data_IF_616222487413
#
_entry.id   IF_616222487413
#
_cell.length_a   1.000
_cell.length_b   1.000
_cell.length_c   1.000
_cell.angle_alpha   90.00
_cell.angle_beta   90.00
_cell.angle_gamma   90.00
#
_symmetry.space_group_name_H-M   'P 1'
#
loop_
_entity.id
_entity.type
_entity.pdbx_description
1 polymer ?
#
# COMPACT_ATOMS: atom_id res chain seq x y z
N UNK A 1 -9.97 -4.89 -13.38
CA UNK A 1 -10.28 -4.22 -11.91
C UNK A 1 -8.56 -4.80 -11.70
N UNK A 2 -8.56 -2.92 -11.02
CA UNK A 2 -6.78 -3.08 -10.72
C UNK A 2 -6.95 -3.89 -9.37
N UNK A 3 -5.87 -4.24 -9.28
CA UNK A 3 -5.37 -5.08 -7.96
C UNK A 3 -5.43 -4.63 -6.75
N UNK A 4 -6.08 -5.02 -5.64
CA UNK A 4 -5.53 -4.45 -4.59
C UNK A 4 -4.16 -4.77 -3.35
N UNK A 5 -3.56 -4.04 -3.51
CA UNK A 5 -1.66 -4.30 -2.97
C UNK A 5 -1.96 -4.21 -1.25
N UNK A 6 -2.52 -2.70 -1.18
CA UNK A 6 -2.29 -2.90 0.42
C UNK A 6 -4.11 -2.66 1.30
N UNK A 7 -4.32 -4.18 1.77
CA UNK A 7 -5.60 -3.81 2.29
C UNK A 7 -5.96 -3.30 3.53
N UNK A 8 -5.10 -2.47 3.82
CA UNK A 8 -4.72 -1.68 5.51
C UNK A 8 -5.33 -0.43 4.98
N UNK A 9 -4.69 0.39 3.74
CA UNK A 9 -5.09 1.41 3.38
C UNK A 9 -5.71 1.89 2.07
N UNK A 10 -6.42 0.50 1.09
CA UNK A 10 -7.36 0.40 0.29
C UNK A 10 -6.20 0.98 -1.01
N UNK A 11 -4.28 0.76 -1.02
CA UNK A 11 -3.69 1.15 -2.52
C UNK A 11 -3.88 0.25 -2.99
N UNK A 12 -4.26 0.28 -4.88
CA UNK A 12 -4.31 -0.39 -5.86
C UNK A 12 -3.07 -0.72 -6.65
N UNK A 13 -2.83 -1.35 -7.19
CA UNK A 13 -1.59 -1.35 -8.36
C UNK A 13 -1.57 -0.13 -8.78
N UNK A 14 -2.90 0.36 -9.95
CA UNK A 14 -2.64 1.51 -10.26
C UNK A 14 -2.54 3.05 -9.45
N UNK A 15 -2.47 3.35 -8.20
CA UNK A 15 -2.36 4.00 -7.36
C UNK A 15 -0.97 3.92 -7.17
N UNK A 16 -0.13 2.93 -7.35
CA UNK A 16 1.32 3.10 -7.01
C UNK A 16 1.84 3.49 -8.15
N UNK A 17 1.62 2.85 -9.86
CA UNK A 17 1.67 3.20 -10.86
C UNK A 17 1.75 4.71 -11.36
N UNK A 18 0.62 5.51 -10.66
CA UNK A 18 0.66 6.75 -10.95
C UNK A 18 1.30 7.46 -9.89
N UNK A 19 1.64 7.15 -8.91
CA UNK A 19 2.37 7.67 -7.69
C UNK A 19 3.67 8.06 -8.28
N UNK A 20 4.38 6.84 -8.76
CA UNK A 20 5.47 6.77 -9.36
C UNK A 20 5.52 7.31 -10.80
N UNK A 21 4.70 7.76 -11.29
CA UNK A 21 4.73 8.24 -12.55
C UNK A 21 4.59 9.85 -12.33
N UNK A 22 3.61 10.41 -11.68
CA UNK A 22 3.65 11.92 -10.93
C UNK A 22 4.94 12.62 -9.92
N UNK A 23 5.64 11.77 -9.32
CA UNK A 23 6.23 12.05 -8.31
C UNK A 23 7.55 11.48 -8.36
N UNK A 24 7.96 10.58 -9.83
CA UNK A 24 9.45 9.88 -9.81
C UNK A 24 10.09 9.02 -8.63
N UNK A 25 8.83 8.72 -7.57
CA UNK A 25 9.17 7.93 -6.79
C UNK A 25 7.65 7.55 -6.33
N UNK A 26 7.53 6.43 -5.30
CA UNK A 26 6.29 6.15 -4.46
C UNK A 26 6.11 6.76 -3.49
N UNK A 27 5.42 7.22 -3.45
CA UNK A 27 4.95 8.21 -1.85
C UNK A 27 3.97 7.24 -1.12
N UNK A 28 3.09 6.87 -1.80
CA UNK A 28 2.05 5.31 -1.11
C UNK A 28 3.16 4.58 -0.81
N UNK A 29 4.01 3.82 -1.13
CA UNK A 29 5.12 3.04 -0.63
C UNK A 29 5.73 3.35 0.56
N UNK A 30 6.15 4.84 0.63
CA UNK A 30 6.74 5.57 1.62
C UNK A 30 5.89 5.18 2.73
N UNK A 31 4.56 5.14 2.34
CA UNK A 31 3.56 5.64 3.38
C UNK A 31 3.11 4.29 3.92
N UNK A 32 3.19 3.43 3.25
CA UNK A 32 3.25 2.11 3.80
C UNK A 32 4.56 1.69 4.86
N UNK A 33 4.97 1.84 4.03
CA UNK A 33 6.56 1.09 5.12
C UNK A 33 6.34 1.99 6.47
N UNK A 34 6.15 3.14 6.24
CA UNK A 34 5.68 3.97 7.82
C UNK A 34 5.18 3.20 8.53
N UNK A 35 3.72 3.28 8.17
CA UNK A 35 2.47 3.20 8.69
C UNK A 35 2.87 1.35 9.29
N UNK A 36 3.58 0.58 8.80
CA UNK A 36 3.59 -0.45 9.32
C UNK A 36 5.13 -0.57 10.00
N UNK A 37 5.61 0.20 9.97
CA UNK A 37 6.77 0.63 11.27
C UNK A 37 6.36 0.88 12.60
N UNK A 38 5.21 1.68 12.18
CA UNK A 38 4.50 2.48 13.57
C UNK A 38 3.38 1.40 13.96
N UNK A 39 3.21 0.01 13.41
CA UNK A 39 2.39 -0.90 14.13
C UNK A 39 0.78 -1.00 13.80
N UNK A 40 0.69 0.03 12.44
CA UNK A 40 -0.82 0.52 12.66
C UNK A 40 -1.44 -0.26 11.41
N UNK A 41 -0.83 -0.98 10.50
CA UNK A 41 -1.00 -2.37 9.74
C UNK A 41 -1.72 -2.79 10.47
N UNK A 42 -2.64 -3.96 9.92
CA UNK A 42 -3.69 -4.95 10.18
C UNK A 42 -3.49 -5.83 9.51
N UNK A 43 -2.34 -6.11 8.84
CA UNK A 43 -1.86 -7.18 7.78
C UNK A 43 -2.76 -8.24 8.29
N UNK A 44 -2.31 -9.38 8.92
CA UNK A 44 -2.53 -10.64 9.56
C UNK A 44 -4.64 -10.52 9.61
N UNK A 45 -5.14 -9.53 9.65
CA UNK A 45 -6.36 -9.99 9.48
C UNK A 45 -7.40 -9.26 7.92
N UNK A 46 -7.04 -8.52 6.95
CA UNK A 46 -7.17 -7.64 6.80
C UNK A 46 -6.49 -8.37 5.26
N UNK A 47 -5.48 -8.91 5.08
CA UNK A 47 -4.34 -9.19 3.85
C UNK A 47 -4.72 -10.84 3.75
N UNK A 48 -5.58 -11.37 2.87
CA UNK A 48 -6.00 -12.72 2.24
C UNK A 48 -4.52 -13.47 2.67
N UNK A 49 -3.06 -13.11 2.60
CA UNK A 49 -2.13 -13.31 2.52
C UNK A 49 -1.75 -13.52 3.84
N UNK A 50 -2.20 -12.91 4.90
CA UNK A 50 -2.17 -12.61 6.47
C UNK A 50 -0.80 -11.92 6.42
N UNK A 51 0.32 -11.40 5.11
CA UNK A 51 1.45 -10.40 5.37
C UNK A 51 1.24 -9.28 4.58
#
# INVERSE_FOLDING_TARGET
MARLICYCFGHTEDDLRRDVLQHGRSLIMEHIVSEKKDGRCRCAEKNPSGR
#
